data_IF_041708274650
#
_entry.id   IF_041708274650
#
_cell.length_a   1.000
_cell.length_b   1.000
_cell.length_c   1.000
_cell.angle_alpha   90.00
_cell.angle_beta   90.00
_cell.angle_gamma   90.00
#
_symmetry.space_group_name_H-M   'P 1'
#
loop_
_entity.id
_entity.type
_entity.pdbx_description
1 polymer ?
#
# COMPACT_ATOMS: atom_id res chain seq x y z
N UNK A 1 8.55 43.98 -11.97
CA UNK A 1 8.33 44.40 -10.22
C UNK A 1 6.94 42.69 -9.84
N UNK A 2 7.90 41.92 -9.26
CA UNK A 2 6.77 40.82 -8.93
C UNK A 2 6.18 41.41 -7.59
N UNK A 3 4.92 41.46 -7.52
CA UNK A 3 4.28 41.50 -6.76
C UNK A 3 3.74 40.06 -5.77
N UNK A 4 4.71 39.23 -4.97
CA UNK A 4 4.42 38.43 -4.43
C UNK A 4 2.97 38.21 -3.12
N UNK A 5 2.19 37.75 -3.81
CA UNK A 5 1.13 38.19 -2.81
C UNK A 5 1.60 37.23 -1.70
N UNK A 6 2.06 37.47 -0.45
CA UNK A 6 1.93 36.82 0.79
C UNK A 6 0.97 36.11 1.35
N UNK A 7 -0.07 36.40 0.82
CA UNK A 7 -1.54 35.52 1.65
C UNK A 7 -1.87 34.23 0.45
N UNK A 8 -1.01 34.37 -0.55
CA UNK A 8 -1.60 32.79 -1.11
C UNK A 8 -0.62 31.89 -1.15
N UNK A 9 0.32 31.79 -0.82
CA UNK A 9 1.81 31.11 0.04
C UNK A 9 1.63 30.26 0.94
N UNK A 10 0.97 30.81 2.19
CA UNK A 10 0.64 30.05 3.58
C UNK A 10 -0.13 29.37 3.18
N UNK A 11 -1.46 29.35 2.27
CA UNK A 11 -2.75 28.33 2.22
C UNK A 11 -2.03 27.34 1.42
N UNK A 12 -1.16 27.37 0.23
CA UNK A 12 -0.66 26.40 -0.40
C UNK A 12 0.28 25.63 0.26
N UNK A 13 1.29 26.25 1.13
CA UNK A 13 2.07 25.54 2.02
C UNK A 13 1.52 24.52 2.55
N UNK A 14 0.71 25.01 3.52
CA UNK A 14 -0.64 24.34 4.42
C UNK A 14 -0.92 22.79 3.79
N UNK A 15 -1.54 23.20 2.48
CA UNK A 15 -2.23 22.14 1.98
C UNK A 15 -1.36 20.88 1.30
N UNK A 16 -0.26 21.75 0.92
CA UNK A 16 0.67 20.80 0.32
C UNK A 16 1.84 20.34 1.63
N UNK A 17 1.61 20.73 2.55
CA UNK A 17 2.23 19.60 3.84
C UNK A 17 0.94 18.65 4.58
N UNK A 18 0.16 18.56 4.08
CA UNK A 18 -1.40 17.65 4.30
C UNK A 18 -1.45 17.23 3.59
N UNK A 19 -1.41 16.86 2.17
CA UNK A 19 -1.05 16.06 1.20
C UNK A 19 0.04 15.44 1.44
N UNK A 20 1.60 15.70 1.80
CA UNK A 20 2.46 15.17 1.67
C UNK A 20 2.69 14.25 3.15
N UNK A 21 2.10 14.86 4.21
CA UNK A 21 1.61 13.66 5.60
C UNK A 21 1.29 12.72 5.11
N UNK A 22 0.16 12.47 4.92
CA UNK A 22 -1.10 11.45 4.90
C UNK A 22 -0.30 10.58 3.86
N UNK A 23 0.57 10.66 2.57
CA UNK A 23 1.21 10.10 1.74
C UNK A 23 1.70 9.37 2.50
N UNK A 24 2.96 9.42 3.25
CA UNK A 24 3.95 9.03 4.62
C UNK A 24 3.46 8.26 5.22
N UNK A 25 2.10 8.38 5.74
CA UNK A 25 1.92 7.15 6.73
C UNK A 25 0.98 5.88 5.94
N UNK A 26 0.81 5.52 5.17
CA UNK A 26 0.91 4.35 4.16
C UNK A 26 2.27 3.75 3.77
N UNK A 27 2.94 4.40 3.78
CA UNK A 27 4.53 3.75 3.07
C UNK A 27 4.62 2.56 4.24
N UNK A 28 4.46 1.48 3.97
CA UNK A 28 5.01 0.15 4.35
C UNK A 28 6.17 -0.37 3.95
N UNK A 29 7.37 0.74 3.61
CA UNK A 29 8.50 0.42 3.41
C UNK A 29 9.13 -1.18 3.67
N UNK A 30 9.52 -1.84 3.79
CA UNK A 30 9.41 -3.08 4.09
C UNK A 30 10.65 -3.27 5.26
N UNK A 31 10.48 -3.39 6.09
CA UNK A 31 11.87 -3.36 7.39
C UNK A 31 12.44 -4.54 6.99
N UNK A 32 13.42 -4.42 7.12
CA UNK A 32 14.82 -5.58 7.67
C UNK A 32 14.20 -6.24 8.85
N UNK A 33 13.47 -7.34 8.30
CA UNK A 33 12.93 -7.94 9.72
C UNK A 33 12.13 -8.89 8.99
N UNK A 34 11.83 -10.60 9.91
CA UNK A 34 11.26 -11.73 9.66
C UNK A 34 10.00 -11.34 9.11
N UNK A 35 9.51 -12.39 8.16
CA UNK A 35 7.93 -11.83 7.65
C UNK A 35 6.79 -12.20 8.82
N UNK A 36 6.11 -11.35 8.66
CA UNK A 36 5.08 -11.35 9.69
C UNK A 36 3.71 -12.29 9.11
N UNK A 37 2.46 -12.61 10.21
CA UNK A 37 1.45 -12.71 9.52
C UNK A 37 0.72 -10.97 9.45
N UNK A 38 -0.88 -10.85 8.93
CA UNK A 38 -1.58 -9.53 8.85
C UNK A 38 -1.73 -8.82 10.73
N UNK A 39 -1.43 -10.18 11.69
CA UNK A 39 -1.86 -9.41 13.15
C UNK A 39 -0.09 -8.87 13.96
N UNK A 40 0.86 -9.28 12.76
CA UNK A 40 1.73 -8.79 13.46
C UNK A 40 2.92 -9.90 14.24
N UNK A 41 2.40 -11.06 13.54
CA UNK A 41 3.77 -12.52 14.36
C UNK A 41 4.38 -12.69 13.77
N UNK A 42 5.68 -12.74 14.29
CA UNK A 42 6.90 -13.46 13.48
C UNK A 42 6.41 -14.91 12.88
N UNK A 43 6.40 -14.97 11.40
CA UNK A 43 6.42 -16.32 11.23
C UNK A 43 7.97 -17.56 10.68
N UNK A 44 8.04 -18.44 11.14
CA UNK A 44 9.36 -19.12 11.32
C UNK A 44 9.73 -19.31 9.84
N UNK A 45 8.89 -20.11 8.76
CA UNK A 45 8.77 -20.22 7.74
C UNK A 45 7.91 -20.12 6.93
N UNK A 46 7.56 -19.07 6.04
CA UNK A 46 6.70 -18.79 5.07
C UNK A 46 6.49 -19.64 3.67
N UNK A 47 7.56 -20.82 3.31
CA UNK A 47 7.75 -21.17 1.82
C UNK A 47 7.22 -22.77 1.80
N UNK A 48 6.64 -23.22 3.28
CA UNK A 48 6.66 -24.47 3.22
C UNK A 48 5.23 -24.84 4.10
N UNK A 49 3.77 -25.49 3.48
CA UNK A 49 2.73 -25.61 4.14
C UNK A 49 2.84 -27.19 5.46
N UNK A 50 2.25 -26.82 6.26
CA UNK A 50 2.09 -27.81 7.75
C UNK A 50 1.82 -29.06 6.68
N UNK A 51 1.82 -30.43 7.05
CA UNK A 51 1.56 -31.62 6.24
C UNK A 51 1.53 -32.71 7.42
N UNK A 52 0.71 -33.35 7.56
CA UNK A 52 0.93 -34.76 8.55
C UNK A 52 2.10 -35.96 7.94
N UNK A 53 2.87 -35.54 8.01
CA UNK A 53 4.52 -35.57 7.48
C UNK A 53 4.71 -35.62 6.04
N UNK A 54 5.77 -35.92 5.73
CA UNK A 54 6.89 -35.12 4.58
C UNK A 54 5.50 -35.78 3.05
N UNK A 55 4.52 -37.03 2.70
CA UNK A 55 3.73 -36.56 1.90
C UNK A 55 2.16 -36.85 2.28
N UNK A 56 2.12 -36.44 3.16
CA UNK A 56 0.66 -36.66 4.18
C UNK A 56 -0.22 -35.01 3.58
N UNK A 57 -1.20 -35.39 3.95
CA UNK A 57 -2.09 -33.89 3.48
C UNK A 57 -1.96 -32.87 3.90
N UNK A 58 -2.43 -31.34 3.84
CA UNK A 58 -1.63 -30.55 4.12
C UNK A 58 -2.79 -30.38 5.57
N UNK A 59 -2.61 -29.56 6.39
CA UNK A 59 -3.23 -29.54 7.70
C UNK A 59 -4.20 -28.55 8.22
N UNK A 60 -5.48 -28.68 8.22
CA UNK A 60 -6.42 -27.27 8.64
C UNK A 60 -5.85 -26.25 9.35
N UNK A 61 -5.15 -26.96 10.28
CA UNK A 61 -4.89 -26.15 11.72
C UNK A 61 -3.52 -24.91 11.32
N UNK A 62 -3.06 -25.28 9.86
CA UNK A 62 -1.92 -23.87 9.21
C UNK A 62 -2.82 -23.03 8.44
N UNK A 63 -2.86 -22.16 9.50
CA UNK A 63 -3.35 -20.72 9.72
C UNK A 63 -2.51 -19.82 8.85
N UNK A 64 -1.65 -19.76 9.23
CA UNK A 64 -1.17 -19.13 8.22
C UNK A 64 -0.60 -19.59 6.67
N UNK A 65 -0.65 -20.72 6.32
CA UNK A 65 -1.52 -20.83 4.33
C UNK A 65 -2.93 -20.19 4.60
N UNK A 66 -3.64 -20.67 5.57
CA UNK A 66 -4.71 -20.10 5.00
C UNK A 66 -5.46 -18.37 4.75
N UNK A 67 -4.06 -17.67 5.64
CA UNK A 67 -4.38 -16.83 5.78
C UNK A 67 -4.05 -16.32 4.31
N UNK A 68 -2.79 -16.62 4.16
CA UNK A 68 -1.87 -15.78 2.52
C UNK A 68 -3.21 -16.36 1.68
N UNK A 69 -3.80 -17.93 1.47
CA UNK A 69 -4.65 -17.76 0.04
C UNK A 69 -5.94 -17.08 0.50
N UNK A 70 -6.36 -17.04 1.63
CA UNK A 70 -7.39 -15.88 1.66
C UNK A 70 -6.95 -14.24 1.61
N UNK A 71 -5.68 -13.95 1.34
CA UNK A 71 -5.33 -12.74 0.95
C UNK A 71 -5.51 -12.63 -0.25
N UNK A 72 -5.10 -13.47 -1.20
CA UNK A 72 -4.73 -13.68 -2.52
C UNK A 72 -5.66 -13.69 -3.71
N UNK A 73 -6.61 -14.64 -3.23
CA UNK A 73 -8.19 -14.88 -3.29
C UNK A 73 -8.62 -13.53 -3.46
N UNK A 74 -8.78 -12.52 -2.64
CA UNK A 74 -9.61 -11.60 -2.47
C UNK A 74 -9.11 -9.85 -2.61
N UNK A 75 -7.37 -10.63 -3.53
CA UNK A 75 -6.57 -9.06 -4.06
C UNK A 75 -7.48 -8.83 -5.50
N UNK A 76 -8.50 -9.75 -5.87
CA UNK A 76 -9.16 -8.87 -7.58
C UNK A 76 -10.73 -7.78 -6.53
N UNK A 77 -10.77 -6.55 -6.76
CA UNK A 77 -11.84 -5.74 -7.06
C UNK A 77 -12.43 -5.65 -8.49
N UNK A 78 -13.41 -4.89 -8.24
CA UNK A 78 -14.12 -4.76 -9.53
C UNK A 78 -13.68 -3.32 -10.13
N UNK A 79 -13.10 -3.45 -11.08
CA UNK A 79 -12.78 -2.33 -12.38
C UNK A 79 -13.69 -1.17 -12.32
N UNK A 80 -13.15 -0.65 -12.83
CA UNK A 80 -14.03 1.14 -12.98
C UNK A 80 -14.59 0.67 -14.41
N UNK A 81 -16.07 1.05 -13.99
CA UNK A 81 -17.32 1.30 -15.51
C UNK A 81 -16.66 1.57 -16.68
N UNK A 82 -15.84 2.44 -16.36
CA UNK A 82 -15.14 2.82 -17.54
C UNK A 82 -13.73 3.30 -17.74
N UNK A 83 -12.90 3.62 -18.69
CA UNK A 83 -11.48 3.69 -18.35
C UNK A 83 -10.89 2.78 -17.83
N UNK A 84 -11.38 1.27 -17.69
CA UNK A 84 -10.77 0.52 -17.01
C UNK A 84 -9.11 0.04 -16.64
N UNK A 85 -8.71 0.98 -18.35
CA UNK A 85 -6.93 0.51 -18.28
C UNK A 85 -6.47 2.07 -18.60
N UNK A 86 -5.38 2.67 -17.21
CA UNK A 86 -4.91 3.65 -17.02
C UNK A 86 -3.85 3.84 -16.32
N UNK A 87 -2.77 4.69 -16.33
CA UNK A 87 -1.49 4.60 -15.36
C UNK A 87 -1.51 6.14 -15.35
N UNK A 88 -0.93 6.50 -13.97
CA UNK A 88 -1.00 7.46 -13.50
C UNK A 88 0.47 8.09 -13.17
N UNK A 89 0.57 9.46 -12.59
CA UNK A 89 1.81 9.77 -12.39
C UNK A 89 1.40 11.18 -11.45
N UNK A 90 2.29 11.37 -10.54
CA UNK A 90 2.23 12.56 -9.57
C UNK A 90 2.95 13.95 -10.57
N UNK A 91 2.14 14.86 -9.93
CA UNK A 91 3.06 16.19 -10.16
C UNK A 91 2.71 17.23 -10.31
N UNK A 92 2.66 18.55 -10.25
CA UNK A 92 2.26 19.78 -10.09
C UNK A 92 1.91 20.95 -11.06
N UNK A 93 0.67 21.30 -10.84
CA UNK A 93 -0.05 22.17 -11.78
C UNK A 93 0.83 23.65 -11.75
N UNK A 94 0.81 24.19 -12.62
CA UNK A 94 1.79 25.67 -12.05
C UNK A 94 0.66 26.81 -13.58
N UNK A 95 0.26 27.78 -13.09
CA UNK A 95 -0.29 28.93 -13.69
C UNK A 95 0.54 29.48 -14.55
N UNK A 96 0.97 29.88 -15.20
CA UNK A 96 1.87 31.25 -16.38
C UNK A 96 0.28 32.19 -16.70
N UNK A 97 0.59 33.59 -15.84
CA UNK A 97 -0.65 34.78 -16.63
C UNK A 97 0.14 35.69 -17.11
N UNK A 98 0.48 36.04 -18.68
CA UNK A 98 0.91 36.60 -19.51
C UNK A 98 0.43 38.48 -19.21
#
# INVERSE_FOLDING_TARGET
MNTYNHRSTFKLYTINLINEREVRHYDQSKAIGFKTTAAGQPWADNQHSQTAGDRGPVLLQDYDLLEKLAHFDRERIPERVVHAKGAGAKGVFELETT
#
